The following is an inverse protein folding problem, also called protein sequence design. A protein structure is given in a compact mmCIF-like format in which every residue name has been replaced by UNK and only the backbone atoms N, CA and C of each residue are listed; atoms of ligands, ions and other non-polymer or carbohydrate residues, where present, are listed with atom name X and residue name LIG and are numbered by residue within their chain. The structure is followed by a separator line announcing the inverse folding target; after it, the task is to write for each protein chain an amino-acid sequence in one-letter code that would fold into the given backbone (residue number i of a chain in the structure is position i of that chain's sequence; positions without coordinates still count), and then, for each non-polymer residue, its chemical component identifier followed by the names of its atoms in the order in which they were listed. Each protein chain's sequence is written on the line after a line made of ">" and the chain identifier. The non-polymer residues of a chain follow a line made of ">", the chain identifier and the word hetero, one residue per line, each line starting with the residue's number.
data_IF_886496385455
#
_entry.id   IF_886496385455
#
_cell.length_a   1.000
_cell.length_b   1.000
_cell.length_c   1.000
_cell.angle_alpha   90.00
_cell.angle_beta   90.00
_cell.angle_gamma   90.00
#
_symmetry.space_group_name_H-M   'P 1'
#
loop_
_entity.id
_entity.type
_entity.pdbx_description
1 polymer ?
#
# COMPACT_ATOMS: atom_id res chain seq x y z
N UNK A 1 31.46 13.17 9.73
CA UNK A 1 30.32 13.30 9.81
C UNK A 1 29.09 12.82 9.83
N UNK A 2 28.08 12.56 10.18
CA UNK A 2 26.97 11.97 10.43
C UNK A 2 26.46 12.18 9.13
N UNK A 3 25.64 10.94 8.75
CA UNK A 3 24.39 11.02 7.91
C UNK A 3 23.29 9.55 8.42
N UNK A 4 22.69 9.93 9.58
CA UNK A 4 21.63 8.52 10.12
C UNK A 4 21.25 7.51 8.81
N UNK A 5 21.34 6.60 8.95
CA UNK A 5 21.18 5.25 9.96
C UNK A 5 20.12 5.66 11.64
N UNK A 6 19.02 5.39 10.42
CA UNK A 6 17.88 5.61 11.78
C UNK A 6 16.39 4.30 11.50
N UNK A 7 16.34 3.78 10.14
CA UNK A 7 15.15 2.80 9.59
C UNK A 7 16.13 1.49 9.39
N UNK A 8 17.06 0.74 9.06
CA UNK A 8 17.37 -0.08 8.61
C UNK A 8 17.78 -0.72 9.36
N UNK A 9 16.92 -1.86 9.94
CA UNK A 9 16.96 -3.05 10.65
C UNK A 9 16.27 -4.00 10.68
N UNK A 10 15.92 -5.18 10.43
CA UNK A 10 17.18 -6.26 10.75
C UNK A 10 17.29 -7.37 9.59
N UNK A 11 15.90 -8.10 8.84
CA UNK A 11 16.13 -9.29 7.88
C UNK A 11 16.47 -9.47 6.69
N UNK A 12 15.85 -9.16 5.63
CA UNK A 12 15.77 -9.54 4.59
C UNK A 12 16.57 -8.77 3.00
N UNK A 13 17.10 -7.88 3.28
CA UNK A 13 17.88 -7.32 2.76
C UNK A 13 18.99 -8.44 2.88
N UNK A 14 19.40 -8.70 2.99
CA UNK A 14 20.64 -10.62 3.27
C UNK A 14 20.87 -11.50 2.37
N UNK A 15 19.27 -11.97 2.08
CA UNK A 15 19.32 -13.48 1.77
C UNK A 15 18.63 -13.56 0.52
N UNK A 16 19.26 -12.70 -0.94
CA UNK A 16 18.90 -12.90 -2.28
C UNK A 16 19.08 -12.10 -3.18
N UNK A 17 20.72 -11.39 -2.66
CA UNK A 17 21.61 -11.22 -4.02
C UNK A 17 22.18 -12.49 -4.34
N UNK A 18 21.46 -13.81 -4.02
CA UNK A 18 21.98 -15.28 -4.10
C UNK A 18 20.83 -15.56 -5.60
N UNK A 19 21.34 -15.68 -6.50
CA UNK A 19 21.18 -16.51 -7.76
C UNK A 19 19.82 -16.64 -8.33
N UNK A 20 20.05 -16.30 -9.94
CA UNK A 20 19.52 -17.07 -10.87
C UNK A 20 18.04 -16.77 -10.82
N UNK A 21 17.93 -15.79 -12.23
CA UNK A 21 16.25 -15.69 -12.82
C UNK A 21 15.40 -15.03 -12.21
N UNK A 22 15.01 -14.13 -12.44
CA UNK A 22 14.04 -14.20 -13.60
C UNK A 22 13.73 -12.69 -13.90
N UNK A 23 13.26 -12.06 -15.13
CA UNK A 23 12.92 -11.36 -15.35
C UNK A 23 11.30 -11.15 -15.65
N UNK A 24 10.82 -10.76 -13.98
CA UNK A 24 9.64 -10.63 -13.53
C UNK A 24 9.29 -9.99 -12.56
N UNK A 25 8.47 -8.42 -13.23
CA UNK A 25 8.41 -7.39 -12.40
C UNK A 25 7.43 -7.51 -10.89
N UNK A 26 8.63 -7.59 -9.96
CA UNK A 26 8.34 -8.23 -8.49
C UNK A 26 7.28 -7.10 -8.03
N UNK A 27 6.31 -7.44 -8.40
CA UNK A 27 5.10 -7.14 -7.69
C UNK A 27 4.88 -7.19 -6.18
N UNK A 28 6.06 -6.41 -5.25
CA UNK A 28 6.24 -6.91 -3.93
C UNK A 28 4.59 -6.07 -3.30
N UNK A 29 4.10 -7.37 -3.22
CA UNK A 29 2.53 -7.72 -2.60
C UNK A 29 2.20 -7.23 -0.97
N UNK A 30 2.57 -5.87 -0.42
CA UNK A 30 2.30 -5.15 0.50
C UNK A 30 1.30 -4.34 0.99
N UNK A 31 0.21 -4.76 0.76
CA UNK A 31 -1.08 -5.02 0.86
C UNK A 31 -2.11 -6.74 0.26
N UNK A 32 -2.69 -6.84 1.30
CA UNK A 32 -3.37 -8.50 1.19
C UNK A 32 -5.23 -7.75 1.41
N UNK A 33 -5.93 -8.61 1.29
CA UNK A 33 -7.39 -7.96 1.14
C UNK A 33 -7.71 -8.01 2.41
N UNK A 34 -7.31 -8.57 3.84
CA UNK A 34 -7.30 -8.21 5.57
C UNK A 34 -6.92 -6.65 5.55
N UNK A 35 -5.59 -6.10 4.99
CA UNK A 35 -5.12 -4.65 4.83
C UNK A 35 -6.98 -3.86 4.88
N UNK A 36 -7.42 -3.91 3.25
CA UNK A 36 -8.53 -3.42 3.33
C UNK A 36 -9.37 -3.29 3.83
N UNK A 37 -9.88 -4.83 4.31
CA UNK A 37 -11.05 -5.69 5.38
C UNK A 37 -10.99 -3.99 6.83
N UNK A 38 -9.41 -4.31 7.44
CA UNK A 38 -9.28 -3.92 8.86
C UNK A 38 -9.28 -2.16 8.68
N UNK A 39 -8.64 -1.52 7.46
CA UNK A 39 -9.26 0.05 7.00
C UNK A 39 -10.39 0.33 6.58
N UNK A 40 -11.66 -0.59 6.36
CA UNK A 40 -12.66 -0.21 6.60
C UNK A 40 -13.04 -0.21 4.80
N UNK A 41 -12.01 -0.53 4.02
CA UNK A 41 -11.94 -0.25 2.00
C UNK A 41 -13.07 -1.37 2.12
N UNK A 42 -13.28 -2.69 2.56
CA UNK A 42 -14.31 -3.43 2.42
C UNK A 42 -15.01 -3.96 3.39
N UNK A 43 -16.33 -4.20 2.93
CA UNK A 43 -16.66 -5.03 3.97
C UNK A 43 -18.03 -4.33 4.71
N UNK A 44 -17.20 -2.90 4.58
CA UNK A 44 -18.82 -2.00 5.08
C UNK A 44 -19.47 -1.26 4.09
N UNK A 45 -20.69 -0.63 5.07
CA UNK A 45 -21.61 0.22 4.27
C UNK A 45 -20.77 1.45 3.25
N UNK A 46 -19.83 1.99 4.72
CA UNK A 46 -18.94 3.37 3.65
C UNK A 46 -17.91 2.51 2.69
N UNK A 47 -17.64 1.50 2.87
CA UNK A 47 -16.41 1.08 1.83
C UNK A 47 -16.15 1.44 0.26
N UNK A 48 -17.50 1.77 -0.10
CA UNK A 48 -17.24 2.15 -1.65
C UNK A 48 -16.65 3.90 -1.98
N UNK A 49 -17.47 4.58 -0.56
CA UNK A 49 -17.03 5.73 -0.78
C UNK A 49 -15.75 6.09 0.08
N UNK A 50 -14.84 5.36 0.78
CA UNK A 50 -14.45 5.69 1.21
C UNK A 50 -13.19 5.02 0.08
N UNK A 51 -13.19 4.26 -0.39
CA UNK A 51 -12.34 3.35 -1.54
C UNK A 51 -12.20 4.74 -2.38
N UNK A 52 -13.38 5.36 -2.65
CA UNK A 52 -13.26 6.23 -3.96
C UNK A 52 -12.51 7.42 -3.50
N UNK A 53 -12.90 8.20 -2.67
CA UNK A 53 -11.83 8.91 -1.94
C UNK A 53 -10.56 8.65 -2.04
N UNK A 54 -10.22 7.73 -1.27
CA UNK A 54 -8.76 7.11 -1.10
C UNK A 54 -8.00 7.02 -2.15
N UNK A 55 -8.86 6.51 -3.25
CA UNK A 55 -8.37 6.00 -4.69
C UNK A 55 -7.96 7.44 -5.23
N UNK A 56 -9.24 8.82 -5.18
CA UNK A 56 -8.66 10.05 -5.87
C UNK A 56 -7.55 10.58 -5.14
N UNK A 57 -6.90 10.50 -3.99
CA UNK A 57 -5.88 11.05 -3.25
C UNK A 57 -4.67 9.82 -3.38
N UNK A 58 -4.45 8.74 -3.79
CA UNK A 58 -3.57 8.02 -4.68
C UNK A 58 -3.48 8.41 -5.96
N UNK A 59 -4.15 8.45 -6.24
CA UNK A 59 -4.13 9.12 -7.99
C UNK A 59 -4.68 7.69 -8.52
N UNK A 60 -5.08 6.68 -7.81
CA UNK A 60 -5.97 5.33 -8.54
C UNK A 60 -6.92 5.41 -9.22
N UNK A 61 -7.76 6.04 -8.71
CA UNK A 61 -9.32 6.58 -9.61
C UNK A 61 -10.28 5.77 -9.17
N UNK A 62 -11.64 5.70 -9.72
CA UNK A 62 -12.02 4.68 -8.78
C UNK A 62 -12.29 3.20 -9.31
N UNK A 63 -12.23 2.22 -8.10
CA UNK A 63 -11.89 1.23 -8.23
C UNK A 63 -13.00 -0.02 -7.02
N UNK A 64 -13.11 -0.99 -7.37
CA UNK A 64 -13.46 -2.05 -6.48
C UNK A 64 -12.53 -2.73 -5.72
N UNK A 65 -12.72 -3.14 -4.16
CA UNK A 65 -11.97 -3.27 -3.52
C UNK A 65 -10.49 -4.32 -3.93
N UNK A 66 -10.75 -5.75 -5.19
CA UNK A 66 -9.72 -6.28 -5.61
C UNK A 66 -9.05 -5.73 -6.80
N UNK A 67 -9.42 -4.19 -7.43
CA UNK A 67 -8.96 -3.66 -8.49
C UNK A 67 -8.07 -2.44 -6.95
N UNK A 68 -8.54 -1.99 -6.48
CA UNK A 68 -7.85 -1.21 -4.75
C UNK A 68 -6.47 -1.84 -4.90
N UNK A 69 -6.43 -3.05 -4.42
CA UNK A 69 -5.69 -3.81 -4.22
C UNK A 69 -4.42 -4.02 -4.85
N UNK A 70 -4.93 -4.31 -6.09
CA UNK A 70 -4.06 -4.79 -7.18
C UNK A 70 -3.18 -3.39 -7.73
N UNK A 71 -4.08 -2.29 -7.88
CA UNK A 71 -3.58 -0.82 -7.85
C UNK A 71 -2.44 -0.17 -6.77
N UNK A 72 -2.68 -0.10 -5.54
CA UNK A 72 -1.53 0.00 -4.70
C UNK A 72 -0.82 -1.09 -4.51
N UNK A 73 -0.42 -2.35 -4.79
CA UNK A 73 0.61 -3.19 -4.97
C UNK A 73 1.28 -2.54 -6.45
N UNK A 74 0.49 -2.66 -7.38
CA UNK A 74 1.20 -2.31 -8.79
C UNK A 74 1.80 -0.77 -9.02
N UNK A 75 1.52 0.02 -7.85
CA UNK A 75 1.87 0.93 -7.96
C UNK A 75 3.29 1.46 -7.40
N UNK A 76 3.59 0.48 -6.36
CA UNK A 76 4.50 0.27 -4.80
C UNK A 76 4.19 1.34 -3.89
N UNK A 77 2.76 1.39 -3.99
CA UNK A 77 2.25 1.97 -2.73
C UNK A 77 3.22 1.98 -1.36
N UNK A 78 3.58 2.81 -0.75
CA UNK A 78 4.48 2.01 0.89
C UNK A 78 3.28 2.13 2.05
N UNK A 79 3.29 1.91 2.78
CA UNK A 79 2.27 1.58 4.35
C UNK A 79 1.85 3.60 4.98
N UNK A 80 2.96 4.17 4.61
CA UNK A 80 3.23 5.58 5.00
C UNK A 80 2.36 6.43 4.15
N UNK A 81 2.34 6.06 2.86
CA UNK A 81 2.02 7.04 2.00
C UNK A 81 0.36 6.63 2.35
N UNK A 82 -0.04 5.75 1.96
CA UNK A 82 -1.20 4.56 2.22
C UNK A 82 -1.78 5.39 3.79
N UNK A 83 -0.99 5.30 4.99
CA UNK A 83 -1.69 5.62 6.14
C UNK A 83 -2.13 7.27 6.08
N UNK A 84 -1.39 7.93 5.52
CA UNK A 84 -1.00 9.85 5.36
C UNK A 84 -2.34 9.79 4.39
N UNK A 85 -2.87 8.97 3.25
CA UNK A 85 -3.86 9.17 2.83
C UNK A 85 -4.90 8.92 3.43
N UNK A 86 -5.27 7.77 3.84
CA UNK A 86 -6.16 7.34 4.70
C UNK A 86 -6.26 8.73 6.15
N UNK A 87 -5.15 9.09 6.64
CA UNK A 87 -5.70 10.16 7.49
C UNK A 87 -6.23 11.72 7.17
N UNK A 88 -5.75 11.54 6.15
CA UNK A 88 -6.50 13.06 5.16
C UNK A 88 -7.81 12.45 4.82
N UNK A 89 -7.96 11.33 4.66
CA UNK A 89 -10.01 10.83 4.52
C UNK A 89 -10.55 11.09 5.74
N UNK A 90 -10.01 10.79 7.14
CA UNK A 90 -10.90 11.17 8.50
C UNK A 90 -10.55 12.49 8.65
N UNK A 91 -9.35 13.24 8.71
CA UNK A 91 -9.66 14.89 8.68
C UNK A 91 -10.35 15.59 8.00
N UNK A 92 -10.94 14.94 6.99
CA UNK A 92 -12.35 15.74 6.22
C UNK A 92 -14.23 15.27 6.23
N UNK A 93 -14.11 14.74 7.35
CA UNK A 93 -15.29 13.91 8.06
C UNK A 93 -15.59 14.47 9.32
#
# INVERSE_FOLDING_TARGET
>A
GKIGVEYASIEEIMKSLTQAHISQEVVVTRFNMDDLYCNGLIGYNQAKERRFKLGRLLGLGETNGKQFLNRINAYNINRQEFERALANLEECE
#
